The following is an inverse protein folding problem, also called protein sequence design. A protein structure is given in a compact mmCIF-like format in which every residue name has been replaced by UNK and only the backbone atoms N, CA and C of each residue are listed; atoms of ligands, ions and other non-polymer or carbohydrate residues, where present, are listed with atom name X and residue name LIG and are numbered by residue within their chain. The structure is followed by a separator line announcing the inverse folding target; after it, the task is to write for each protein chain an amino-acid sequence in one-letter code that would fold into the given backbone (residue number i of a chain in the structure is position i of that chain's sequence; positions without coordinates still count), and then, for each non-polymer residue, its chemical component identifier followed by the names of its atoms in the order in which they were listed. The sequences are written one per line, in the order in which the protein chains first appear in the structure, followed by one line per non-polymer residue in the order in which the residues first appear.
data_IF_289732542611
#
_entry.id   IF_289732542611
#
_cell.length_a   1.000
_cell.length_b   1.000
_cell.length_c   1.000
_cell.angle_alpha   90.00
_cell.angle_beta   90.00
_cell.angle_gamma   90.00
#
_symmetry.space_group_name_H-M   'P 1'
#
loop_
_entity.id
_entity.type
_entity.pdbx_description
1 polymer ?
#
# COMPACT_ATOMS: atom_id res chain seq x y z
N UNK A 1 -33.36 9.71 65.69
CA UNK A 1 -33.08 8.94 64.78
C UNK A 1 -32.98 8.55 63.42
N UNK A 2 -31.49 9.08 63.15
CA UNK A 2 -31.13 9.47 61.93
C UNK A 2 -31.40 8.18 60.73
N UNK A 3 -31.89 8.43 59.75
CA UNK A 3 -31.22 7.24 58.71
C UNK A 3 -30.46 8.18 57.62
N UNK A 4 -29.58 7.67 57.25
CA UNK A 4 -28.32 8.05 56.64
C UNK A 4 -28.69 7.12 55.27
N UNK A 5 -28.94 7.99 53.48
CA UNK A 5 -29.20 7.24 53.05
C UNK A 5 -27.76 7.53 51.86
N UNK A 6 -27.10 6.50 51.76
CA UNK A 6 -25.84 6.41 51.09
C UNK A 6 -26.35 6.26 49.73
N UNK A 7 -26.14 7.46 48.83
CA UNK A 7 -26.18 7.22 47.45
C UNK A 7 -24.79 6.43 46.80
N UNK A 8 -25.27 5.37 45.99
CA UNK A 8 -23.67 4.44 45.30
C UNK A 8 -23.85 5.16 44.12
N UNK A 9 -22.89 5.96 43.84
CA UNK A 9 -22.31 6.14 42.51
C UNK A 9 -22.32 5.04 41.68
N UNK A 10 -22.26 4.40 40.70
CA UNK A 10 -21.97 3.26 39.65
C UNK A 10 -21.36 4.38 38.37
N UNK A 11 -20.24 3.91 38.01
CA UNK A 11 -19.21 4.45 36.96
C UNK A 11 -19.39 3.68 36.03
N UNK A 12 -20.16 3.76 35.34
CA UNK A 12 -19.95 2.94 33.67
C UNK A 12 -18.92 3.21 33.02
N UNK A 13 -18.34 2.12 32.52
CA UNK A 13 -17.31 2.20 31.61
C UNK A 13 -17.85 1.71 30.49
N UNK A 14 -17.38 3.39 29.59
CA UNK A 14 -17.63 2.59 27.75
C UNK A 14 -16.47 1.17 27.53
N UNK A 15 -17.58 0.24 27.10
CA UNK A 15 -17.12 -0.90 26.39
C UNK A 15 -16.63 -0.70 24.78
N UNK A 16 -15.45 -0.04 24.45
CA UNK A 16 -15.01 0.10 23.29
C UNK A 16 -14.48 -1.40 22.64
N UNK A 17 -15.13 -1.13 21.41
CA UNK A 17 -15.29 -2.45 20.50
C UNK A 17 -14.35 -2.05 19.94
N UNK A 18 -13.16 -2.80 19.83
CA UNK A 18 -12.28 -2.68 18.96
C UNK A 18 -12.93 -2.96 17.18
N UNK A 19 -13.13 -2.51 16.47
CA UNK A 19 -13.01 -2.83 15.21
C UNK A 19 -11.54 -3.75 14.73
N UNK A 20 -12.26 -5.31 14.04
CA UNK A 20 -11.20 -5.38 13.52
C UNK A 20 -10.48 -4.91 12.24
N UNK A 21 -9.26 -4.41 12.17
CA UNK A 21 -9.07 -4.31 11.18
C UNK A 21 -8.71 -5.28 10.23
N UNK A 22 -9.18 -5.07 8.57
CA UNK A 22 -9.25 -5.84 7.76
C UNK A 22 -8.13 -5.52 6.39
N UNK A 23 -7.18 -6.87 6.58
CA UNK A 23 -6.41 -6.28 5.14
C UNK A 23 -6.58 -7.12 4.19
N UNK A 24 -7.20 -6.99 3.10
CA UNK A 24 -6.47 -8.01 1.73
C UNK A 24 -5.21 -8.29 0.82
N UNK A 25 -5.59 -8.98 1.28
CA UNK A 25 -3.93 -9.50 0.47
C UNK A 25 -3.35 -9.83 -1.29
N UNK A 26 -2.86 -9.14 -1.71
CA UNK A 26 -2.48 -9.74 -3.37
C UNK A 26 -1.44 -9.57 -3.85
N UNK A 27 -0.90 -10.94 -4.40
CA UNK A 27 0.15 -11.66 -5.12
C UNK A 27 0.49 -10.84 -6.44
N UNK A 28 1.76 -11.02 -7.01
CA UNK A 28 1.88 -10.35 -8.37
C UNK A 28 1.65 -11.68 -9.31
N UNK A 29 1.85 -11.33 -10.79
CA UNK A 29 2.23 -12.21 -11.88
C UNK A 29 3.30 -11.87 -12.82
N UNK A 30 3.97 -12.62 -13.70
CA UNK A 30 5.07 -11.91 -14.34
C UNK A 30 4.16 -11.87 -15.86
N UNK A 31 4.27 -10.20 -15.83
CA UNK A 31 3.85 -9.80 -17.27
C UNK A 31 4.77 -9.47 -18.37
N UNK A 32 6.28 -9.50 -17.63
CA UNK A 32 7.07 -9.26 -18.85
C UNK A 32 8.36 -10.47 -18.99
N UNK A 33 9.35 -11.30 -19.38
CA UNK A 33 10.17 -12.30 -19.44
C UNK A 33 11.26 -11.67 -19.85
N UNK A 34 11.87 -10.92 -18.84
CA UNK A 34 13.20 -10.25 -19.18
C UNK A 34 14.14 -10.43 -18.08
N UNK A 35 14.05 -11.66 -17.92
CA UNK A 35 15.19 -12.30 -16.55
C UNK A 35 14.85 -13.65 -16.48
N UNK A 36 15.63 -14.67 -16.08
CA UNK A 36 15.69 -16.34 -16.29
C UNK A 36 14.59 -16.51 -15.29
N UNK A 37 14.35 -15.70 -13.74
CA UNK A 37 13.71 -16.70 -12.66
C UNK A 37 12.55 -15.61 -12.77
N UNK A 38 11.65 -15.99 -12.26
CA UNK A 38 10.11 -15.49 -11.98
C UNK A 38 10.15 -15.36 -10.94
N UNK A 39 9.83 -14.02 -9.89
CA UNK A 39 10.06 -13.59 -8.23
C UNK A 39 8.54 -12.95 -8.21
N UNK A 40 7.84 -13.25 -9.26
CA UNK A 40 6.65 -12.44 -8.42
C UNK A 40 5.62 -12.94 -7.29
N UNK A 41 6.07 -14.73 -6.92
CA UNK A 41 5.40 -15.08 -6.14
C UNK A 41 6.09 -14.88 -4.38
N UNK A 42 7.42 -14.05 -4.83
CA UNK A 42 7.96 -13.11 -3.43
C UNK A 42 7.49 -12.47 -3.10
N UNK A 43 6.53 -11.80 -3.88
CA UNK A 43 6.10 -10.01 -3.96
C UNK A 43 4.75 -10.21 -3.40
N UNK A 44 4.44 -9.25 -2.18
CA UNK A 44 3.26 -9.35 -1.84
C UNK A 44 2.71 -7.88 -1.94
N UNK A 45 1.42 -7.51 -1.58
CA UNK A 45 0.64 -5.95 -1.34
C UNK A 45 -0.55 -6.48 -0.54
N UNK A 46 -0.07 -5.67 0.41
CA UNK A 46 -1.11 -5.77 1.63
C UNK A 46 -2.05 -4.22 1.72
N UNK A 47 -3.29 -4.27 1.25
CA UNK A 47 -4.35 -3.71 1.38
C UNK A 47 -5.27 -3.44 2.72
N UNK A 48 -5.02 -2.19 3.26
CA UNK A 48 -5.90 -1.53 4.56
C UNK A 48 -6.92 -0.14 4.42
N UNK A 49 -8.08 -0.55 5.21
CA UNK A 49 -8.91 0.70 5.10
C UNK A 49 -7.96 2.00 6.14
N UNK A 50 -7.54 2.76 5.84
CA UNK A 50 -6.69 3.95 7.07
C UNK A 50 -7.85 4.55 6.74
N UNK A 51 -8.54 4.72 7.33
CA UNK A 51 -10.14 5.36 7.29
C UNK A 51 -10.02 6.93 6.82
N UNK A 52 -11.03 7.35 7.40
CA UNK A 52 -11.52 9.02 6.23
C UNK A 52 -11.11 9.28 4.90
N UNK A 53 -11.62 8.17 4.07
CA UNK A 53 -11.23 7.86 2.46
C UNK A 53 -9.71 7.95 1.74
N UNK A 54 -9.21 6.93 3.36
CA UNK A 54 -7.77 6.80 2.37
C UNK A 54 -7.16 5.20 2.23
N UNK A 55 -6.49 4.28 1.65
CA UNK A 55 -6.26 3.22 1.71
C UNK A 55 -4.48 3.12 1.98
N UNK A 56 -4.28 2.15 2.61
CA UNK A 56 -2.34 1.61 2.52
C UNK A 56 -2.07 0.83 1.94
N UNK A 57 -1.50 1.14 1.04
CA UNK A 57 -0.70 -0.40 0.03
C UNK A 57 0.37 -0.48 0.37
N UNK A 58 0.93 -1.74 1.23
CA UNK A 58 1.85 -2.26 2.15
C UNK A 58 2.90 -3.09 1.41
N UNK A 59 3.84 -3.04 0.40
CA UNK A 59 4.73 -3.71 -0.17
C UNK A 59 5.08 -4.22 0.62
N UNK A 60 5.49 -5.72 0.28
CA UNK A 60 6.61 -6.49 0.63
C UNK A 60 7.19 -7.41 -0.50
N UNK A 61 8.49 -7.98 0.21
CA UNK A 61 9.21 -8.86 -0.65
C UNK A 61 10.26 -10.10 0.36
N UNK A 62 9.87 -11.13 0.38
CA UNK A 62 10.14 -12.75 0.92
C UNK A 62 11.30 -12.62 0.80
N UNK A 63 12.30 -12.18 -0.45
CA UNK A 63 13.35 -11.84 -1.07
C UNK A 63 13.84 -13.44 -0.98
N UNK A 64 13.31 -14.75 -1.07
CA UNK A 64 14.05 -16.06 -1.19
C UNK A 64 14.69 -16.21 -2.94
N UNK A 65 14.95 -15.49 -3.72
CA UNK A 65 15.50 -14.90 -4.51
C UNK A 65 16.05 -13.52 -4.69
N UNK A 66 17.32 -13.29 -5.22
CA UNK A 66 18.01 -12.20 -4.82
C UNK A 66 17.08 -11.37 -6.12
N UNK A 67 16.25 -10.30 -5.75
CA UNK A 67 15.63 -8.99 -6.26
C UNK A 67 15.33 -7.49 -5.61
N UNK A 68 14.68 -7.02 -5.73
CA UNK A 68 14.37 -5.73 -5.19
C UNK A 68 12.85 -5.34 -6.18
N UNK A 69 12.33 -4.91 -5.08
CA UNK A 69 11.16 -4.01 -5.75
C UNK A 69 11.41 -2.22 -5.72
N UNK A 70 11.59 -1.97 -6.98
CA UNK A 70 12.11 -0.68 -6.93
C UNK A 70 11.03 0.07 -7.92
N UNK A 71 10.01 -0.05 -8.48
CA UNK A 71 9.15 0.57 -8.80
C UNK A 71 8.08 0.26 -8.60
N UNK A 72 6.42 1.05 -8.35
CA UNK A 72 4.71 0.52 -8.28
C UNK A 72 4.39 1.36 -8.96
N UNK A 73 3.24 0.86 -9.79
CA UNK A 73 2.61 1.56 -10.55
C UNK A 73 1.44 0.93 -9.90
N UNK A 74 0.52 1.99 -10.36
CA UNK A 74 -1.08 1.33 -10.18
C UNK A 74 -1.95 1.59 -10.97
N UNK A 75 -3.15 1.34 -11.47
CA UNK A 75 -3.83 1.31 -12.42
C UNK A 75 -5.00 1.86 -11.88
N UNK A 76 -5.87 3.23 -12.76
CA UNK A 76 -6.63 4.55 -12.51
C UNK A 76 -7.74 4.08 -11.83
N UNK A 77 -8.07 3.53 -11.32
CA UNK A 77 -9.72 2.86 -10.63
C UNK A 77 -10.23 4.29 -9.99
N UNK A 78 -10.25 3.48 -8.14
CA UNK A 78 -10.94 4.60 -7.14
C UNK A 78 -9.83 5.46 -6.47
N UNK A 79 -8.70 5.63 -7.05
CA UNK A 79 -7.23 6.06 -6.35
C UNK A 79 -7.14 7.68 -6.86
N UNK A 80 -7.81 8.90 -5.93
CA UNK A 80 -7.56 10.13 -6.09
C UNK A 80 -6.28 10.94 -6.25
N UNK A 81 -5.04 10.22 -5.42
CA UNK A 81 -3.64 10.40 -5.48
C UNK A 81 -2.86 9.73 -4.45
N UNK A 82 -1.66 9.66 -4.50
CA UNK A 82 -0.76 9.38 -3.61
C UNK A 82 -0.92 10.44 -2.41
N UNK A 83 -1.11 10.36 -1.31
CA UNK A 83 -1.24 11.77 -0.15
C UNK A 83 0.00 11.37 0.77
N UNK A 84 0.74 9.55 0.82
CA UNK A 84 1.69 9.91 1.39
C UNK A 84 2.81 8.68 0.84
N UNK A 85 3.88 8.44 1.06
CA UNK A 85 4.76 7.51 0.57
C UNK A 85 5.89 7.02 2.28
N UNK A 86 5.83 5.51 2.65
CA UNK A 86 6.64 5.87 4.00
C UNK A 86 6.65 4.52 3.69
N UNK A 87 8.30 4.29 4.72
CA UNK A 87 9.08 3.19 4.41
C UNK A 87 9.69 2.81 5.42
N UNK A 88 10.13 1.15 5.25
CA UNK A 88 11.28 0.70 6.31
C UNK A 88 12.73 1.37 6.65
N UNK A 89 13.40 1.06 6.95
CA UNK A 89 14.64 1.41 7.51
C UNK A 89 15.72 0.96 5.57
N UNK A 90 16.17 1.98 5.10
CA UNK A 90 17.15 1.42 3.90
C UNK A 90 16.33 1.24 2.53
N UNK A 91 15.00 1.82 2.59
CA UNK A 91 13.68 1.88 1.38
C UNK A 91 13.31 3.17 1.58
N UNK A 92 13.76 3.88 -0.01
CA UNK A 92 13.61 5.02 -0.11
C UNK A 92 13.25 5.52 -1.25
N UNK A 93 11.99 6.04 -1.58
CA UNK A 93 10.95 5.92 -2.84
C UNK A 93 10.45 7.30 -2.76
N UNK A 94 10.34 7.91 -4.52
CA UNK A 94 9.49 9.64 -4.71
C UNK A 94 8.95 9.08 -6.22
N UNK A 95 7.92 9.88 -6.19
CA UNK A 95 6.74 10.09 -7.18
C UNK A 95 7.36 11.17 -8.11
N UNK A 96 7.07 11.11 -9.36
CA UNK A 96 6.55 9.80 -10.00
C UNK A 96 7.51 8.45 -10.43
N UNK A 97 7.27 7.27 -10.72
CA UNK A 97 8.63 6.12 -11.02
C UNK A 97 8.86 6.91 -12.85
N UNK A 98 10.12 6.45 -12.94
CA UNK A 98 10.94 6.61 -14.48
C UNK A 98 11.11 5.53 -14.81
N UNK A 99 10.19 4.88 -16.52
CA UNK A 99 9.69 5.25 -16.80
C UNK A 99 8.23 5.64 -15.94
N UNK A 100 7.27 6.62 -16.47
CA UNK A 100 5.77 6.93 -15.65
C UNK A 100 4.60 5.84 -15.34
N UNK A 101 4.90 4.86 -16.92
CA UNK A 101 3.85 3.48 -17.35
C UNK A 101 4.80 2.61 -17.18
N UNK A 102 3.36 2.02 -16.54
CA UNK A 102 4.10 0.50 -16.23
C UNK A 102 4.50 -0.10 -17.75
N UNK A 103 6.03 -0.97 -17.60
CA UNK A 103 6.72 -1.45 -18.70
C UNK A 103 6.02 -2.64 -18.94
N UNK A 104 5.64 -2.32 -20.21
CA UNK A 104 4.84 -4.03 -20.42
C UNK A 104 3.32 -3.91 -20.28
N UNK A 105 2.75 -2.81 -19.29
CA UNK A 105 1.58 -2.23 -19.03
C UNK A 105 0.14 -2.49 -20.65
N UNK A 106 0.71 -1.89 -21.56
CA UNK A 106 0.64 -1.96 -22.99
C UNK A 106 0.00 -2.91 -23.24
N UNK A 107 0.39 -4.21 -23.05
CA UNK A 107 0.10 -5.73 -23.86
C UNK A 107 -1.30 -6.41 -23.02
N UNK A 108 -1.60 -5.66 -21.85
CA UNK A 108 -2.35 -6.24 -20.93
C UNK A 108 -4.06 -6.60 -21.91
N UNK A 109 -4.70 -7.17 -20.94
CA UNK A 109 -5.96 -6.92 -21.52
C UNK A 109 -7.07 -6.59 -20.66
N UNK A 110 -7.79 -5.39 -20.18
CA UNK A 110 -7.63 -4.12 -20.57
C UNK A 110 -6.20 -4.04 -20.91
N UNK A 111 -5.23 -3.01 -20.94
CA UNK A 111 -4.56 -1.72 -20.64
C UNK A 111 -3.97 -1.52 -19.69
N UNK A 112 -3.06 -1.62 -18.87
CA UNK A 112 -2.73 -0.96 -17.46
C UNK A 112 -2.62 0.73 -17.76
N UNK A 113 -3.53 1.49 -16.76
CA UNK A 113 -3.55 2.55 -17.07
C UNK A 113 -2.99 3.46 -16.22
N UNK A 114 -1.44 3.75 -15.37
CA UNK A 114 -0.92 4.29 -14.63
C UNK A 114 -1.47 6.29 -14.46
N UNK A 115 -1.79 6.67 -15.32
CA UNK A 115 -2.54 8.06 -14.97
C UNK A 115 -3.87 8.13 -14.98
N UNK A 116 -3.95 8.63 -14.15
CA UNK A 116 -5.49 9.17 -13.51
C UNK A 116 -6.55 10.01 -14.76
N UNK A 117 -7.85 10.18 -14.66
CA UNK A 117 -8.44 11.46 -14.89
C UNK A 117 -8.05 12.02 -14.85
N UNK A 118 -7.30 13.11 -14.06
CA UNK A 118 -6.51 14.59 -13.76
C UNK A 118 -5.18 14.18 -14.23
N UNK A 119 -4.41 13.10 -14.98
CA UNK A 119 -3.10 13.29 -15.36
C UNK A 119 -1.99 13.63 -14.31
N UNK A 120 -2.39 12.92 -13.14
CA UNK A 120 -1.49 12.75 -12.25
C UNK A 120 -0.85 11.19 -12.38
N UNK A 121 0.66 10.38 -12.69
CA UNK A 121 1.02 9.22 -12.65
C UNK A 121 0.94 8.30 -11.36
N UNK A 122 0.35 7.68 -11.11
CA UNK A 122 -0.13 6.93 -10.02
C UNK A 122 1.17 5.69 -10.01
N UNK A 123 2.43 6.25 -10.02
CA UNK A 123 4.16 5.47 -9.34
C UNK A 123 4.75 6.01 -8.47
N UNK A 124 5.60 5.20 -7.98
CA UNK A 124 6.75 5.26 -7.61
C UNK A 124 7.74 4.83 -7.66
N UNK A 125 9.19 5.22 -7.63
CA UNK A 125 10.43 4.32 -7.89
C UNK A 125 11.09 4.48 -6.67
N UNK A 126 12.65 4.03 -6.48
CA UNK A 126 13.30 3.99 -5.26
C UNK A 126 14.34 4.78 -5.48
N UNK A 127 14.43 5.85 -4.75
CA UNK A 127 15.62 6.67 -4.80
C UNK A 127 16.98 6.26 -5.57
N UNK A 128 18.05 6.71 -5.68
CA UNK A 128 19.51 6.31 -5.88
C UNK A 128 19.92 5.82 -4.66
N UNK A 129 20.75 4.73 -4.35
CA UNK A 129 21.08 4.03 -5.55
C UNK A 129 19.30 2.89 -5.15
N UNK A 130 19.36 2.87 -6.72
CA UNK A 130 17.68 2.07 -6.90
C UNK A 130 17.41 0.88 -6.15
N UNK A 131 19.10 -0.04 -7.08
CA UNK A 131 18.72 -1.21 -6.23
C UNK A 131 18.66 -1.91 -4.79
N UNK A 132 19.60 -0.96 -4.05
CA UNK A 132 19.63 -0.91 -2.59
C UNK A 132 18.41 -0.35 -1.67
N UNK A 133 18.05 0.54 -2.46
CA UNK A 133 17.02 1.50 -1.52
C UNK A 133 15.68 0.64 -2.01
N UNK A 134 15.42 0.01 -2.82
CA UNK A 134 14.10 -0.61 -3.49
C UNK A 134 13.85 -1.65 -2.29
N UNK A 135 12.54 -2.60 -2.25
CA UNK A 135 12.16 -3.34 -1.11
C UNK A 135 13.01 -4.71 -1.64
N UNK A 136 14.50 -5.10 -0.49
CA UNK A 136 15.43 -6.09 -1.28
C UNK A 136 15.27 -6.92 -0.17
N UNK A 137 14.93 -7.18 0.82
CA UNK A 137 15.11 -7.83 2.02
C UNK A 137 13.73 -8.50 2.66
N UNK A 138 13.78 -9.85 3.52
CA UNK A 138 12.31 -10.38 4.44
C UNK A 138 11.74 -9.22 4.98
N UNK A 139 12.83 -7.93 5.83
CA UNK A 139 12.42 -7.11 6.72
C UNK A 139 11.96 -6.05 6.29
N UNK A 140 11.70 -5.36 5.20
CA UNK A 140 12.09 -4.28 4.64
C UNK A 140 10.14 -3.97 3.96
N UNK A 141 10.28 -3.08 3.99
CA UNK A 141 8.89 -2.69 3.30
C UNK A 141 8.70 -1.34 2.95
N UNK A 142 7.14 -1.44 1.95
CA UNK A 142 7.09 0.12 1.40
C UNK A 142 5.64 0.29 1.61
N UNK A 143 5.21 1.22 2.29
CA UNK A 143 3.89 1.58 1.91
C UNK A 143 3.38 3.06 1.71
N UNK A 144 2.06 3.10 0.75
CA UNK A 144 1.79 4.05 -0.35
C UNK A 144 0.23 3.99 0.36
N UNK A 145 0.25 5.52 0.84
CA UNK A 145 -1.01 5.77 1.25
C UNK A 145 -1.71 6.63 -0.03
N UNK A 146 -2.97 5.90 -0.25
CA UNK A 146 -3.71 6.70 -1.17
C UNK A 146 -4.99 7.38 -0.44
N UNK A 147 -5.26 8.58 -1.05
CA UNK A 147 -6.95 9.07 -1.06
C UNK A 147 -7.62 8.62 -2.21
N UNK A 148 -8.60 8.68 -1.74
CA UNK A 148 -9.41 7.54 -2.43
C UNK A 148 -10.77 8.73 -2.82
N UNK A 149 -11.43 8.86 -3.59
CA UNK A 149 -12.76 9.66 -4.63
C UNK A 149 -13.58 9.00 -3.34
N UNK A 150 -14.29 10.59 -3.39
CA UNK A 150 -15.31 10.82 -2.73
C UNK A 150 -16.60 9.71 -2.20
N UNK A 151 -16.74 9.13 -0.99
CA UNK A 151 -17.85 7.78 -1.10
C UNK A 151 -16.76 6.27 -1.74
N UNK A 152 -16.02 6.51 -2.48
CA UNK A 152 -15.50 5.37 -2.39
C UNK A 152 -14.76 4.63 -0.85
N UNK A 153 -14.55 3.36 -1.40
CA UNK A 153 -14.32 2.12 0.07
C UNK A 153 -13.06 1.49 -0.22
N UNK A 154 -12.35 1.13 0.92
CA UNK A 154 -11.60 -0.15 0.70
C UNK A 154 -11.72 -1.22 1.54
#
# INVERSE_FOLDING_TARGET
MNRRHRLCTAVVAPLVLAASARADLFGFSRITNNADHNVASQFLVEITDAGAGFADFRFTNAALISSSITDVYFDDGTLLGIASISSSRGVAFSQPATPGDLPGGNTLDPPFETSQRFAQRLSADSDPPVFPNGVNTSSEWLNIRFALFQGATF
#
